data_IF_318922020015
#
_entry.id   IF_318922020015
#
_cell.length_a   1.000
_cell.length_b   1.000
_cell.length_c   1.000
_cell.angle_alpha   90.00
_cell.angle_beta   90.00
_cell.angle_gamma   90.00
#
_symmetry.space_group_name_H-M   'P 1'
#
loop_
_entity.id
_entity.type
_entity.pdbx_description
1 polymer ?
#
# COMPACT_ATOMS: atom_id res chain seq x y z
N UNK A 1 17.90 9.42 24.54
CA UNK A 1 18.16 8.89 23.14
C UNK A 1 16.63 9.60 22.74
N UNK A 2 16.97 10.11 21.46
CA UNK A 2 16.02 10.43 20.60
C UNK A 2 15.29 9.32 20.09
N UNK A 3 14.25 9.26 20.16
CA UNK A 3 13.38 7.97 19.95
C UNK A 3 11.75 8.39 18.80
N UNK A 4 11.02 7.36 18.26
CA UNK A 4 10.29 7.74 17.84
C UNK A 4 8.99 6.74 17.51
N UNK A 5 7.72 7.13 17.47
CA UNK A 5 6.74 5.91 18.33
C UNK A 5 5.94 5.21 16.75
N UNK A 6 5.90 4.27 16.71
CA UNK A 6 5.52 3.81 15.50
C UNK A 6 3.56 3.87 16.03
N UNK A 7 3.12 3.49 15.07
CA UNK A 7 3.07 3.51 13.77
C UNK A 7 3.32 5.29 13.03
N UNK A 8 4.65 4.41 11.80
CA UNK A 8 4.99 5.48 11.43
C UNK A 8 3.75 6.20 10.40
N UNK A 9 3.09 5.43 9.82
CA UNK A 9 1.83 6.40 8.87
C UNK A 9 0.80 5.40 9.96
N UNK A 10 -0.38 5.70 10.80
CA UNK A 10 -1.47 5.73 11.19
C UNK A 10 -2.61 5.75 10.29
N UNK A 11 -3.27 5.00 10.86
CA UNK A 11 -4.55 4.36 9.90
C UNK A 11 -4.50 3.69 8.44
N UNK A 12 -5.03 3.83 7.21
CA UNK A 12 -5.25 2.81 6.34
C UNK A 12 -3.89 2.93 5.44
N UNK A 13 -3.15 2.24 5.51
CA UNK A 13 -1.46 2.52 5.39
C UNK A 13 -0.99 1.41 4.95
N UNK A 14 -2.09 0.33 4.20
CA UNK A 14 -1.01 -1.15 4.06
C UNK A 14 -0.12 -1.24 3.54
N UNK A 15 0.47 -2.46 3.27
CA UNK A 15 1.28 -2.82 2.07
C UNK A 15 2.00 -1.96 1.57
N UNK A 16 3.57 -1.68 2.54
CA UNK A 16 4.30 -0.40 2.37
C UNK A 16 5.63 -0.87 1.67
N UNK A 17 5.90 -0.43 0.27
CA UNK A 17 6.98 -0.29 -0.56
C UNK A 17 7.67 1.03 -0.23
N UNK A 18 8.87 1.00 0.03
CA UNK A 18 9.68 2.35 0.19
C UNK A 18 10.92 2.00 -1.01
N UNK A 19 11.06 3.23 -1.39
CA UNK A 19 12.45 3.37 -2.46
C UNK A 19 13.37 4.45 -1.49
N UNK A 20 14.65 4.32 -1.35
CA UNK A 20 15.13 5.73 -1.49
C UNK A 20 16.27 5.80 -3.01
N UNK A 21 16.25 7.67 -3.03
CA UNK A 21 16.70 8.17 -4.12
C UNK A 21 17.69 9.41 -3.14
N UNK A 22 18.90 8.91 -3.54
CA UNK A 22 20.09 10.01 -2.59
C UNK A 22 19.90 9.91 -0.75
N UNK A 23 19.13 11.07 -0.69
CA UNK A 23 19.02 11.41 0.54
C UNK A 23 17.29 11.41 1.06
N UNK A 24 16.63 11.03 -0.17
CA UNK A 24 15.06 11.12 -0.28
C UNK A 24 14.99 9.78 0.09
N UNK A 25 13.92 9.34 0.51
CA UNK A 25 12.75 8.41 0.66
C UNK A 25 11.34 8.30 0.50
N UNK A 26 10.65 7.40 -0.37
CA UNK A 26 9.08 7.42 -1.13
C UNK A 26 8.78 6.15 -0.46
N UNK A 27 7.75 6.51 -0.02
CA UNK A 27 7.05 5.18 0.54
C UNK A 27 5.48 5.44 -0.23
N UNK A 28 5.14 3.96 -0.88
CA UNK A 28 3.43 3.57 -1.82
C UNK A 28 2.72 2.99 -0.24
N UNK A 29 1.92 2.66 -0.84
CA UNK A 29 0.93 1.77 0.27
C UNK A 29 -0.30 1.81 -0.87
N UNK A 30 -1.07 0.32 -0.73
CA UNK A 30 -2.51 -0.09 -1.43
C UNK A 30 -3.68 0.91 -0.95
N UNK A 31 -4.34 1.04 -1.95
CA UNK A 31 -5.61 1.83 -2.10
C UNK A 31 -6.60 1.24 -2.18
N UNK A 32 -7.11 -0.33 -2.92
CA UNK A 32 -7.72 -1.04 -3.11
C UNK A 32 -9.05 -0.29 -4.08
N UNK A 33 -10.17 0.00 -3.43
CA UNK A 33 -11.54 0.74 -4.34
C UNK A 33 -11.49 1.97 -4.28
N UNK A 34 -10.34 2.80 -3.26
CA UNK A 34 -10.06 4.20 -3.09
C UNK A 34 -9.23 4.79 -4.32
N UNK A 35 -10.01 5.94 -4.92
CA UNK A 35 -9.65 6.96 -5.74
C UNK A 35 -9.29 8.14 -4.96
N UNK A 36 -8.32 9.11 -5.93
CA UNK A 36 -7.27 8.61 -6.30
C UNK A 36 -6.37 7.39 -5.50
N UNK A 37 -5.69 6.22 -6.25
CA UNK A 37 -4.60 5.13 -5.79
C UNK A 37 -4.07 4.90 -5.47
N UNK A 38 -3.14 4.31 -4.85
CA UNK A 38 -1.68 4.35 -4.74
C UNK A 38 -1.30 5.90 -4.30
N UNK A 39 -1.25 6.22 -2.96
CA UNK A 39 -0.89 7.64 -2.03
C UNK A 39 0.32 7.80 -2.22
N UNK A 40 1.89 8.32 -2.41
CA UNK A 40 3.16 8.57 -2.12
C UNK A 40 3.19 9.36 -1.18
N UNK A 41 4.34 8.91 -0.55
CA UNK A 41 5.03 9.56 0.74
C UNK A 41 6.35 10.13 1.09
N UNK A 42 6.84 11.26 1.27
CA UNK A 42 8.03 11.32 1.17
C UNK A 42 8.60 11.46 2.63
N UNK A 43 9.55 11.19 3.23
CA UNK A 43 10.44 11.59 3.92
C UNK A 43 11.94 11.62 3.73
N UNK A 44 12.57 12.61 4.58
CA UNK A 44 14.24 12.55 4.73
C UNK A 44 14.96 12.04 6.21
N UNK A 45 14.41 11.32 7.06
CA UNK A 45 14.75 10.67 8.07
C UNK A 45 13.54 9.41 8.33
N UNK A 46 12.88 8.69 7.48
CA UNK A 46 12.11 7.84 7.78
C UNK A 46 10.88 7.44 8.52
N UNK A 47 10.75 8.91 9.50
CA UNK A 47 10.30 8.80 10.28
C UNK A 47 8.71 9.44 10.24
N UNK A 48 9.46 10.88 9.62
CA UNK A 48 8.18 12.37 9.57
C UNK A 48 8.20 12.15 8.10
N UNK A 49 6.77 11.80 7.83
CA UNK A 49 6.35 11.51 6.49
C UNK A 49 5.10 12.69 5.54
N UNK A 50 5.23 13.61 4.66
CA UNK A 50 4.48 13.90 3.86
C UNK A 50 4.13 13.67 2.66
N UNK A 51 2.58 13.26 2.75
CA UNK A 51 2.05 13.09 0.93
C UNK A 51 1.83 14.20 0.71
N UNK A 52 3.02 13.40 -1.12
CA UNK A 52 3.41 14.18 -1.97
C UNK A 52 1.96 14.31 -3.12
N UNK A 53 1.30 13.20 -2.98
CA UNK A 53 0.34 12.99 -4.29
C UNK A 53 -0.22 11.96 -4.46
N UNK A 54 -0.83 11.09 -5.23
CA UNK A 54 -1.20 9.71 -5.70
C UNK A 54 -0.45 9.26 -7.04
N UNK A 55 -0.25 8.22 -7.44
CA UNK A 55 0.34 7.92 -8.14
C UNK A 55 -0.73 7.52 -9.69
N UNK A 56 -1.73 7.00 -9.39
CA UNK A 56 -2.93 7.02 -9.96
C UNK A 56 -4.44 7.75 -9.40
N UNK A 57 -3.93 9.17 -10.38
CA UNK A 57 -5.00 10.37 -10.17
C UNK A 57 -5.48 10.34 -11.61
N UNK A 58 -5.74 9.89 -12.21
CA UNK A 58 -6.52 9.85 -13.51
C UNK A 58 -7.17 8.70 -13.69
N UNK A 59 -8.61 9.23 -14.07
CA UNK A 59 -9.64 7.72 -14.85
C UNK A 59 -8.66 7.50 -15.76
N UNK A 60 -8.08 7.85 -16.65
CA UNK A 60 -7.05 6.92 -17.85
C UNK A 60 -6.54 6.29 -17.35
N UNK A 61 -5.72 6.37 -15.86
CA UNK A 61 -5.01 5.39 -15.00
C UNK A 61 -5.61 4.19 -14.36
N UNK A 62 -6.82 4.36 -13.75
CA UNK A 62 -7.45 3.93 -12.74
C UNK A 62 -9.36 3.79 -13.08
N UNK A 63 -9.57 3.10 -13.49
CA UNK A 63 -10.97 2.72 -13.62
C UNK A 63 -11.53 2.00 -12.63
N UNK A 64 -11.97 1.59 -11.59
CA UNK A 64 -12.49 1.74 -10.44
C UNK A 64 -13.95 1.34 -10.67
N UNK A 65 -14.76 1.59 -11.59
CA UNK A 65 -16.18 1.40 -11.82
C UNK A 65 -16.83 -0.03 -11.85
N UNK A 66 -17.69 -0.47 -10.56
CA UNK A 66 -18.37 -2.03 -10.79
C UNK A 66 -17.24 -2.29 -9.67
N UNK A 67 -15.68 -1.76 -9.26
CA UNK A 67 -14.90 -2.61 -8.52
C UNK A 67 -15.65 -2.77 -7.03
N UNK A 68 -16.29 -4.18 -6.72
CA UNK A 68 -16.31 -4.28 -5.56
C UNK A 68 -15.43 -3.85 -4.11
N UNK A 69 -15.62 -3.59 -3.15
CA UNK A 69 -15.53 -3.55 -1.50
C UNK A 69 -14.32 -4.48 -1.79
N UNK A 70 -12.75 -3.90 -1.09
CA UNK A 70 -11.59 -4.63 -0.86
C UNK A 70 -11.19 -5.24 -2.04
N UNK A 71 -11.33 -4.38 -3.63
CA UNK A 71 -11.31 -4.84 -4.45
C UNK A 71 -10.38 -3.79 -5.36
N UNK A 72 -10.04 -3.61 -6.20
CA UNK A 72 -8.90 -2.57 -7.21
C UNK A 72 -7.44 -2.54 -6.98
N UNK A 73 -6.95 -1.57 -6.31
CA UNK A 73 -5.55 -2.11 -6.50
C UNK A 73 -4.84 -2.25 -5.06
N UNK A 74 -4.09 -3.52 -5.26
CA UNK A 74 -3.76 -4.05 -4.04
C UNK A 74 -2.37 -3.68 -3.88
N UNK A 75 -1.24 -4.10 -3.56
CA UNK A 75 0.46 -4.51 -2.83
C UNK A 75 0.67 -3.42 -3.98
N UNK A 76 1.43 -1.88 -4.08
CA UNK A 76 1.95 -1.48 -4.96
C UNK A 76 3.60 -1.87 -4.46
N UNK A 77 4.51 -2.06 -5.38
CA UNK A 77 5.90 -1.72 -5.10
C UNK A 77 6.20 -0.73 -5.99
N UNK A 78 6.92 0.16 -4.97
CA UNK A 78 7.89 1.61 -5.97
C UNK A 78 9.24 1.51 -5.84
N UNK A 79 9.79 1.46 -7.00
CA UNK A 79 11.39 1.39 -7.65
C UNK A 79 11.41 2.60 -8.21
N UNK A 80 13.45 3.08 -7.89
CA UNK A 80 13.79 3.87 -9.04
C UNK A 80 15.08 3.64 -9.49
N UNK A 81 15.29 3.50 -10.77
CA UNK A 81 16.07 3.47 -11.73
C UNK A 81 16.59 4.38 -12.72
N UNK A 82 18.24 4.83 -12.83
CA UNK A 82 18.60 5.80 -14.06
C UNK A 82 17.64 6.54 -14.37
N UNK A 83 17.26 7.63 -13.37
CA UNK A 83 16.19 8.92 -13.46
C UNK A 83 14.99 8.26 -13.39
N UNK A 84 14.15 7.35 -13.29
CA UNK A 84 12.86 7.38 -13.54
C UNK A 84 12.56 6.45 -12.19
N UNK A 85 11.00 6.70 -11.74
CA UNK A 85 10.75 6.00 -10.54
C UNK A 85 10.04 5.23 -11.18
N UNK A 86 9.44 4.09 -10.68
CA UNK A 86 8.44 2.53 -11.55
C UNK A 86 7.39 2.14 -10.14
N UNK A 87 6.14 2.00 -10.40
CA UNK A 87 5.44 1.74 -9.88
C UNK A 87 4.70 0.99 -9.91
N UNK A 88 4.76 -0.74 -10.19
CA UNK A 88 3.92 -1.53 -9.97
C UNK A 88 2.86 -2.40 -8.97
N UNK A 89 1.80 -2.58 -10.02
CA UNK A 89 0.91 -3.22 -8.56
C UNK A 89 0.12 -3.91 -9.24
N UNK A 90 -1.34 -4.70 -8.78
CA UNK A 90 -2.50 -5.27 -9.37
C UNK A 90 -3.52 -5.07 -9.28
N UNK A 91 -4.20 -4.66 -10.05
CA UNK A 91 -5.83 -4.32 -10.04
C UNK A 91 -6.61 -5.49 -10.17
N UNK A 92 -7.09 -5.93 -8.85
CA UNK A 92 -8.46 -6.56 -8.77
C UNK A 92 -9.88 -6.25 -8.66
N UNK A 93 -10.31 -7.31 -9.93
CA UNK A 93 -11.23 -6.78 -10.30
C UNK A 93 -13.02 -7.49 -9.39
N UNK A 94 -12.41 -8.89 -9.11
CA UNK A 94 -13.29 -9.62 -7.71
C UNK A 94 -12.83 -10.57 -7.27
N UNK A 95 -13.31 -10.98 -6.47
CA UNK A 95 -12.62 -11.87 -5.21
C UNK A 95 -12.39 -13.48 -5.86
N UNK A 96 -12.67 -13.51 -7.38
CA UNK A 96 -11.85 -14.83 -7.53
C UNK A 96 -12.06 -14.62 -9.14
N UNK A 97 -11.99 -13.24 -9.40
CA UNK A 97 -12.21 -13.36 -10.61
C UNK A 97 -10.46 -12.57 -11.48
N UNK A 98 -10.50 -12.07 -12.89
CA UNK A 98 -9.27 -11.43 -13.01
C UNK A 98 -8.51 -10.93 -12.38
N UNK A 99 -6.75 -10.71 -12.42
CA UNK A 99 -6.28 -10.17 -11.48
C UNK A 99 -5.06 -9.62 -12.77
N UNK A 100 -4.64 -8.30 -12.74
CA UNK A 100 -3.77 -7.93 -13.69
C UNK A 100 -3.02 -7.03 -13.17
N UNK A 101 -1.42 -7.25 -13.54
CA UNK A 101 -0.88 -6.61 -13.22
C UNK A 101 -0.31 -5.49 -13.99
N UNK A 102 0.24 -4.40 -14.00
CA UNK A 102 0.58 -3.40 -14.23
C UNK A 102 1.59 -2.10 -13.73
N UNK A 103 2.75 -1.64 -14.59
CA UNK A 103 3.16 -0.66 -14.37
C UNK A 103 3.15 0.57 -14.34
N UNK A 104 3.58 2.04 -14.09
CA UNK A 104 3.64 3.02 -14.56
C UNK A 104 4.95 4.10 -14.18
N UNK A 105 5.26 4.61 -14.72
CA UNK A 105 6.27 5.40 -14.77
C UNK A 105 6.44 7.08 -14.28
N UNK A 106 7.43 7.63 -13.74
CA UNK A 106 7.57 8.95 -13.54
C UNK A 106 8.98 9.39 -13.10
N UNK A 107 9.53 10.41 -13.83
CA UNK A 107 10.43 11.50 -13.50
C UNK A 107 10.72 12.32 -12.15
N UNK A 108 9.20 12.48 -12.04
CA UNK A 108 9.20 13.26 -10.59
C UNK A 108 8.65 12.22 -9.94
N UNK A 109 8.53 11.26 -8.37
CA UNK A 109 7.37 10.72 -7.82
C UNK A 109 5.76 12.04 -7.33
N UNK A 110 6.32 12.90 -7.35
CA UNK A 110 4.51 13.98 -7.15
C UNK A 110 3.65 13.69 -8.52
N UNK A 111 4.70 13.49 -9.59
CA UNK A 111 3.96 13.21 -10.75
C UNK A 111 3.94 14.41 -12.03
N UNK A 112 3.52 14.54 -13.35
CA UNK A 112 2.49 13.17 -14.18
C UNK A 112 3.04 11.99 -13.81
N UNK A 113 2.49 10.85 -13.29
CA UNK A 113 2.52 9.48 -13.98
C UNK A 113 2.03 8.73 -15.34
N UNK A 114 2.93 8.27 -16.12
CA UNK A 114 2.47 8.04 -17.30
C UNK A 114 1.04 6.93 -16.72
N UNK A 115 0.03 6.61 -18.07
CA UNK A 115 -0.72 5.51 -18.42
C UNK A 115 0.12 4.19 -18.01
N UNK A 116 -0.72 2.91 -17.62
CA UNK A 116 -0.66 1.60 -17.05
C UNK A 116 -0.05 1.26 -18.28
N UNK A 117 1.12 0.72 -18.39
CA UNK A 117 1.81 -0.92 -19.00
C UNK A 117 1.67 -2.33 -18.60
N UNK A 118 0.37 -2.58 -18.65
CA UNK A 118 -0.44 -3.97 -19.23
C UNK A 118 0.54 -5.09 -18.74
N UNK A 119 1.10 -5.92 -17.99
CA UNK A 119 1.43 -7.43 -17.88
C UNK A 119 0.92 -8.18 -18.12
N UNK A 120 -0.12 -8.43 -19.23
CA UNK A 120 -0.76 -9.63 -19.21
C UNK A 120 -0.84 -10.73 -19.32
N UNK A 121 0.32 -11.45 -19.52
CA UNK A 121 1.10 -12.72 -18.62
C UNK A 121 1.54 -12.53 -17.75
N UNK A 122 1.23 -11.74 -16.93
CA UNK A 122 1.81 -12.02 -15.61
C UNK A 122 0.78 -12.14 -14.59
N UNK A 123 0.54 -13.51 -14.04
CA UNK A 123 -0.26 -13.99 -13.18
C UNK A 123 -0.12 -13.86 -11.63
N UNK A 124 -1.22 -14.04 -10.59
CA UNK A 124 -1.33 -13.49 -9.75
C UNK A 124 -1.12 -12.13 -8.85
N UNK A 125 -0.63 -11.57 -7.94
CA UNK A 125 -0.78 -10.67 -7.28
C UNK A 125 1.18 -10.50 -6.90
N UNK A 126 0.90 -9.16 -6.10
CA UNK A 126 2.22 -8.46 -5.23
C UNK A 126 3.23 -8.15 -6.14
N UNK A 127 3.12 -7.75 -6.98
CA UNK A 127 4.74 -7.55 -8.33
C UNK A 127 5.00 -6.89 -7.52
N UNK A 128 6.56 -6.84 -7.89
CA UNK A 128 7.79 -6.51 -7.54
C UNK A 128 8.53 -6.39 -8.72
N UNK A 129 9.52 -4.59 -8.82
CA UNK A 129 10.53 -4.95 -9.63
C UNK A 129 11.87 -4.89 -9.48
N UNK A 130 13.03 -5.68 -10.01
CA UNK A 130 14.22 -5.44 -9.20
C UNK A 130 14.88 -5.10 -10.85
N UNK A 131 15.95 -4.45 -10.08
CA UNK A 131 17.16 -3.33 -11.64
C UNK A 131 18.44 -4.32 -11.03
N UNK A 132 19.09 -5.07 -11.96
CA UNK A 132 20.08 -5.92 -11.35
C UNK A 132 21.40 -5.45 -12.04
N UNK A 133 22.29 -5.62 -11.32
CA UNK A 133 23.87 -4.43 -11.82
C UNK A 133 24.42 -5.10 -13.19
N UNK A 134 23.52 -5.91 -13.52
CA UNK A 134 23.83 -6.87 -15.13
C UNK A 134 23.09 -5.65 -16.01
N UNK A 135 22.39 -4.83 -15.63
CA UNK A 135 21.50 -4.28 -16.76
C UNK A 135 20.22 -4.53 -17.23
N UNK A 136 19.79 -5.21 -16.59
CA UNK A 136 18.29 -6.18 -16.80
C UNK A 136 17.27 -5.99 -15.21
N UNK A 137 16.43 -6.20 -15.67
CA UNK A 137 15.02 -6.07 -14.86
C UNK A 137 14.46 -6.93 -14.61
N UNK A 138 13.67 -7.16 -13.60
CA UNK A 138 13.23 -8.73 -13.21
C UNK A 138 11.95 -8.14 -12.77
N UNK A 139 10.79 -8.91 -13.17
CA UNK A 139 9.58 -9.18 -12.16
C UNK A 139 9.81 -10.17 -11.27
N UNK A 140 9.08 -10.21 -10.03
CA UNK A 140 8.14 -11.22 -9.10
C UNK A 140 6.81 -10.64 -9.14
N UNK A 141 6.25 -11.99 -8.80
CA UNK A 141 4.72 -11.69 -8.13
C UNK A 141 4.83 -13.16 -7.81
N UNK A 142 3.61 -13.79 -6.82
CA UNK A 142 3.35 -14.71 -6.43
C UNK A 142 2.27 -15.65 -7.90
N UNK A 143 2.04 -17.07 -7.80
CA UNK A 143 1.25 -17.45 -9.01
C UNK A 143 0.83 -18.79 -7.98
N UNK A 144 -0.16 -19.42 -8.95
CA UNK A 144 -0.18 -21.30 -8.07
C UNK A 144 0.93 -21.76 -8.61
N UNK A 145 1.54 -22.18 -7.42
CA UNK A 145 2.10 -23.43 -8.74
C UNK A 145 1.89 -24.44 -9.43
N UNK A 146 2.72 -24.41 -10.80
CA UNK A 146 2.96 -25.38 -12.49
C UNK A 146 2.63 -26.54 -11.69
N UNK A 147 2.84 -27.31 -10.93
CA UNK A 147 2.38 -28.78 -10.38
C UNK A 147 1.17 -28.52 -9.21
N UNK A 148 0.64 -27.79 -9.05
CA UNK A 148 -0.66 -27.63 -8.47
C UNK A 148 -0.63 -27.04 -7.22
N UNK A 149 -2.13 -26.93 -6.10
CA UNK A 149 -1.79 -26.27 -5.35
C UNK A 149 -1.51 -27.20 -4.14
N UNK A 150 -1.26 -28.05 -3.45
CA UNK A 150 -0.60 -29.01 -2.09
C UNK A 150 -1.19 -28.84 -1.10
N UNK A 151 -2.15 -27.75 -0.57
CA UNK A 151 -3.06 -27.31 -0.11
C UNK A 151 -3.35 -25.86 -0.47
N UNK A 152 -5.08 -25.75 0.18
CA UNK A 152 -5.56 -24.65 0.02
C UNK A 152 -4.57 -23.12 0.49
N UNK A 153 -4.27 -22.47 -1.18
CA UNK A 153 -4.03 -21.25 -0.76
C UNK A 153 -2.37 -21.15 -0.73
N UNK A 154 -1.63 -22.70 -1.46
CA UNK A 154 -0.21 -22.96 -1.90
C UNK A 154 0.11 -21.84 -2.83
N UNK A 155 0.91 -21.01 -2.67
CA UNK A 155 1.41 -20.05 -3.66
C UNK A 155 2.94 -20.53 -3.70
N UNK A 156 3.33 -19.96 -4.46
CA UNK A 156 5.08 -19.87 -5.37
C UNK A 156 5.53 -18.40 -5.55
N UNK A 157 6.52 -18.54 -5.38
CA UNK A 157 7.29 -17.07 -5.65
C UNK A 157 7.59 -17.05 -7.48
N UNK A 158 7.59 -16.62 -8.27
CA UNK A 158 8.15 -16.76 -9.69
C UNK A 158 8.78 -15.66 -10.21
N UNK A 159 9.76 -15.73 -10.89
CA UNK A 159 10.90 -14.41 -11.66
C UNK A 159 10.60 -14.45 -13.34
N UNK A 160 10.33 -13.50 -14.00
CA UNK A 160 10.85 -13.35 -15.45
C UNK A 160 11.03 -12.22 -15.96
N UNK A 161 12.10 -11.89 -16.84
CA UNK A 161 12.40 -10.87 -16.98
C UNK A 161 11.53 -9.60 -17.63
N UNK A 162 11.42 -8.47 -17.23
CA UNK A 162 10.71 -7.29 -18.15
C UNK A 162 11.73 -6.72 -18.81
N UNK A 163 11.57 -6.39 -20.08
CA UNK A 163 12.16 -5.56 -20.92
C UNK A 163 11.53 -4.30 -20.95
N UNK A 164 12.25 -3.52 -20.83
CA UNK A 164 12.07 -2.04 -20.78
C UNK A 164 11.54 -1.02 -21.85
N UNK A 165 12.51 -1.99 -22.77
CA UNK A 165 11.82 -1.21 -24.54
C UNK A 165 10.63 -1.48 -24.82
N UNK A 166 10.08 -3.14 -24.60
CA UNK A 166 8.99 -3.53 -25.09
C UNK A 166 7.67 -3.24 -24.10
N UNK A 167 8.62 -2.98 -22.47
CA UNK A 167 7.49 -2.80 -21.45
C UNK A 167 6.90 -4.37 -20.99
N UNK A 168 7.23 -5.32 -21.69
CA UNK A 168 6.54 -6.37 -21.75
C UNK A 168 7.75 -7.54 -20.41
N UNK A 169 6.64 -8.73 -19.79
CA UNK A 169 8.07 -9.64 -19.50
C UNK A 169 8.31 -10.36 -21.04
N UNK A 170 9.74 -11.18 -20.73
CA UNK A 170 10.01 -11.27 -21.88
C UNK A 170 10.53 -12.99 -21.27
N UNK A 171 11.55 -13.56 -22.17
CA UNK A 171 11.81 -14.74 -21.60
C UNK A 171 11.20 -15.91 -20.71
N UNK A 172 11.90 -16.71 -20.05
CA UNK A 172 11.29 -17.74 -19.60
C UNK A 172 10.83 -17.70 -17.96
N UNK A 173 9.58 -17.97 -17.52
CA UNK A 173 9.09 -17.79 -16.23
C UNK A 173 9.75 -18.81 -15.41
N UNK A 174 10.32 -18.70 -14.48
CA UNK A 174 10.88 -19.17 -13.66
C UNK A 174 10.45 -19.35 -12.36
N UNK A 175 10.29 -20.20 -11.18
CA UNK A 175 9.59 -20.67 -9.95
C UNK A 175 11.20 -20.64 -8.83
N UNK A 176 10.50 -19.49 -8.25
CA UNK A 176 11.87 -19.56 -7.43
C UNK A 176 12.05 -20.23 -6.12
N UNK A 177 10.72 -20.34 -5.34
CA UNK A 177 10.33 -20.11 -3.69
C UNK A 177 8.86 -20.51 -3.58
N UNK A 178 8.79 -21.66 -2.41
CA UNK A 178 7.98 -22.03 -2.09
C UNK A 178 6.93 -21.70 -0.89
N UNK A 179 8.22 -20.92 -0.53
CA UNK A 179 8.11 -20.31 1.10
C UNK A 179 8.72 -21.29 2.01
N UNK A 180 9.11 -20.22 3.92
CA UNK A 180 9.89 -21.23 4.16
C UNK A 180 9.40 -22.43 5.22
N UNK A 181 7.21 -21.65 5.55
CA UNK A 181 6.84 -22.58 6.32
C UNK A 181 5.90 -23.11 5.62
N UNK A 182 5.73 -24.19 6.30
CA UNK A 182 4.97 -25.71 5.61
C UNK A 182 3.54 -25.42 5.74
N UNK A 183 2.50 -25.72 4.98
CA UNK A 183 1.25 -26.06 5.12
C UNK A 183 0.60 -24.53 5.92
N UNK A 184 1.36 -23.23 5.54
CA UNK A 184 0.95 -22.09 6.24
C UNK A 184 0.78 -21.32 4.36
N UNK A 185 -0.61 -20.66 4.66
CA UNK A 185 -1.12 -20.06 3.44
C UNK A 185 -0.96 -18.95 2.77
N UNK A 186 -0.50 -18.63 1.25
CA UNK A 186 -0.50 -16.98 1.18
C UNK A 186 0.71 -16.86 0.89
N UNK A 187 2.02 -17.66 0.14
CA UNK A 187 3.51 -16.85 -0.16
C UNK A 187 3.24 -15.53 -1.58
N UNK A 188 3.41 -14.38 -0.95
CA UNK A 188 3.34 -13.30 -0.60
C UNK A 188 3.96 -12.09 -1.27
N UNK A 189 3.76 -10.97 -1.48
CA UNK A 189 4.59 -9.78 -0.94
C UNK A 189 6.43 -9.91 -1.26
N UNK A 190 6.76 -10.65 -2.93
CA UNK A 190 7.90 -10.92 -3.08
C UNK A 190 8.62 -9.76 -3.55
N UNK A 191 10.11 -9.51 -2.73
CA UNK A 191 10.98 -8.84 -3.02
C UNK A 191 12.41 -8.88 -2.90
N UNK A 192 13.13 -9.16 -4.14
CA UNK A 192 14.41 -8.96 -4.66
C UNK A 192 15.29 -7.93 -3.89
N UNK A 193 16.36 -8.32 -3.33
CA UNK A 193 17.77 -7.64 -3.31
C UNK A 193 19.10 -8.39 -3.50
N UNK A 194 19.89 -7.26 -3.93
CA UNK A 194 20.96 -8.04 -4.21
C UNK A 194 22.38 -7.29 -3.12
N UNK A 195 22.91 -8.32 -2.29
CA UNK A 195 23.64 -7.46 -0.93
C UNK A 195 24.23 -9.15 -1.26
N UNK A 196 25.92 -8.08 -0.85
CA UNK A 196 27.52 -8.78 -0.49
C UNK A 196 27.35 -10.30 -1.35
N UNK A 197 26.92 -10.07 -2.86
CA UNK A 197 26.95 -10.92 -3.73
C UNK A 197 25.94 -11.92 -3.71
N UNK A 198 24.70 -12.09 -2.71
CA UNK A 198 23.65 -12.94 -2.61
C UNK A 198 22.76 -11.84 -3.50
N UNK A 199 21.41 -12.78 -4.07
CA UNK A 199 20.38 -12.53 -4.44
C UNK A 199 19.41 -12.93 -3.22
N UNK A 200 18.55 -12.01 -2.49
CA UNK A 200 17.86 -12.38 -0.81
C UNK A 200 16.18 -12.16 -2.05
N UNK A 201 15.63 -12.73 -1.26
CA UNK A 201 14.42 -13.20 -1.67
C UNK A 201 13.28 -13.06 -0.20
N UNK A 202 12.57 -11.67 0.14
CA UNK A 202 11.80 -11.32 0.95
C UNK A 202 10.50 -11.83 0.43
N UNK A 203 10.02 -12.42 1.31
CA UNK A 203 8.20 -12.70 1.07
C UNK A 203 7.11 -12.47 2.40
N UNK A 204 6.37 -12.45 2.22
CA UNK A 204 5.08 -12.72 3.40
C UNK A 204 4.55 -13.90 2.88
N UNK A 205 3.87 -14.92 4.46
CA UNK A 205 3.31 -16.07 4.35
C UNK A 205 2.40 -15.96 6.01
N UNK A 206 1.55 -16.70 5.55
CA UNK A 206 0.37 -16.58 6.67
C UNK A 206 -0.71 -15.93 6.21
N UNK A 207 -0.77 -15.39 5.30
CA UNK A 207 -1.63 -14.16 4.96
C UNK A 207 -1.76 -12.81 5.67
N UNK A 208 -2.73 -12.21 5.74
CA UNK A 208 -2.34 -10.61 6.09
C UNK A 208 -3.37 -10.81 7.50
N UNK A 209 -3.38 -12.07 7.99
CA UNK A 209 -4.25 -12.10 9.31
C UNK A 209 -3.33 -12.44 10.46
N UNK A 210 -3.86 -13.11 11.67
CA UNK A 210 -2.72 -13.22 12.93
C UNK A 210 -1.87 -14.35 12.62
N UNK A 211 -2.14 -14.94 11.44
CA UNK A 211 -0.72 -15.68 10.86
C UNK A 211 0.30 -15.18 10.00
N UNK A 212 0.22 -13.92 9.98
CA UNK A 212 0.91 -12.93 8.67
C UNK A 212 2.31 -13.02 9.73
N UNK A 213 3.41 -13.19 8.60
CA UNK A 213 5.05 -13.13 8.73
C UNK A 213 5.60 -12.53 7.49
N UNK A 214 6.84 -12.26 8.23
CA UNK A 214 7.91 -11.74 6.84
C UNK A 214 9.09 -13.65 6.76
N UNK A 215 9.19 -13.65 6.28
CA UNK A 215 10.35 -15.01 5.71
C UNK A 215 11.47 -13.83 4.32
N UNK A 216 12.45 -15.53 4.83
CA UNK A 216 13.81 -14.55 3.54
C UNK A 216 14.16 -15.98 3.07
N UNK A 217 14.69 -16.20 2.28
CA UNK A 217 15.90 -16.89 1.29
C UNK A 217 16.67 -15.96 0.65
N UNK A 218 17.85 -17.17 0.34
CA UNK A 218 18.78 -16.18 -0.74
C UNK A 218 19.00 -16.84 -1.60
N UNK A 219 20.03 -16.79 -2.82
CA UNK A 219 20.87 -17.62 -3.74
C UNK A 219 22.19 -16.90 -4.48
N UNK A 220 22.70 -17.73 -4.61
CA UNK A 220 24.05 -16.78 -5.44
C UNK A 220 23.58 -16.53 -7.10
N UNK A 221 22.56 -17.30 -7.64
CA UNK A 221 21.76 -16.69 -8.93
C UNK A 221 20.44 -16.45 -8.77
N UNK A 222 20.17 -15.72 -9.21
CA UNK A 222 19.35 -14.96 -9.32
C UNK A 222 18.01 -15.98 -9.52
N UNK A 223 17.91 -16.91 -10.21
CA UNK A 223 17.20 -17.71 -11.05
C UNK A 223 17.07 -19.25 -9.85
N UNK A 224 18.01 -18.76 -8.35
CA UNK A 224 17.66 -20.05 -7.39
C UNK A 224 18.49 -21.16 -7.67
N UNK A 225 18.63 -22.25 -6.98
CA UNK A 225 17.79 -22.47 -6.28
C UNK A 225 18.17 -21.68 -4.95
N UNK A 226 17.03 -21.36 -4.06
CA UNK A 226 17.37 -20.33 -3.08
C UNK A 226 17.40 -21.20 -1.44
N UNK A 227 18.36 -20.85 -0.95
CA UNK A 227 18.15 -21.73 0.60
C UNK A 227 17.34 -20.65 1.61
N UNK A 228 16.17 -21.40 2.39
CA UNK A 228 16.02 -20.79 3.48
C UNK A 228 16.72 -19.81 4.77
N UNK A 229 16.43 -18.97 5.39
CA UNK A 229 16.94 -18.73 6.69
C UNK A 229 16.38 -19.64 7.48
N UNK A 230 17.61 -20.02 8.16
CA UNK A 230 17.29 -20.92 9.62
C UNK A 230 16.23 -20.46 10.84
N UNK A 231 16.54 -19.02 10.78
CA UNK A 231 15.73 -17.81 11.56
C UNK A 231 14.28 -17.70 11.32
N UNK A 232 13.79 -18.52 10.18
CA UNK A 232 12.36 -17.95 9.79
C UNK A 232 11.12 -18.00 10.84
N UNK A 233 10.32 -17.73 10.44
CA UNK A 233 9.95 -16.55 10.59
C UNK A 233 11.01 -15.35 11.15
N UNK A 234 11.87 -14.24 10.23
CA UNK A 234 12.46 -13.27 10.64
C UNK A 234 11.86 -11.80 11.46
N UNK A 235 10.21 -12.22 11.29
CA UNK A 235 9.14 -11.09 12.12
C UNK A 235 7.81 -11.22 11.94
N UNK A 236 7.52 -11.82 13.32
CA UNK A 236 6.43 -12.00 13.22
C UNK A 236 5.25 -11.57 14.72
N UNK A 237 4.36 -10.98 14.97
CA UNK A 237 3.84 -11.50 16.18
C UNK A 237 2.47 -12.25 16.49
N UNK A 238 2.74 -13.42 15.78
CA UNK A 238 1.63 -14.16 15.98
C UNK A 238 1.96 -15.17 17.45
N UNK A 239 3.05 -14.97 17.63
CA UNK A 239 3.76 -15.52 19.33
C UNK A 239 3.22 -14.79 20.11
N UNK A 240 3.23 -13.68 19.87
CA UNK A 240 2.55 -12.67 21.31
C UNK A 240 1.01 -12.37 21.73
N UNK A 241 0.36 -13.63 20.73
CA UNK A 241 -1.09 -13.50 21.25
C UNK A 241 -1.86 -12.36 21.05
N UNK A 242 -3.66 -12.95 20.86
CA UNK A 242 -4.10 -11.80 19.75
C UNK A 242 -4.65 -10.41 21.11
N UNK A 243 -4.17 -10.79 22.38
CA UNK A 243 -4.36 -9.64 23.14
C UNK A 243 -3.40 -8.31 23.03
N UNK A 244 -1.92 -8.33 22.46
CA UNK A 244 -0.65 -7.82 21.95
C UNK A 244 -1.43 -6.55 21.35
N UNK A 245 -0.95 -5.49 21.55
CA UNK A 245 -1.36 -4.35 20.98
C UNK A 245 -0.97 -3.60 19.55
N UNK A 246 -0.22 -4.75 18.91
CA UNK A 246 0.61 -4.71 17.52
C UNK A 246 0.29 -6.57 17.00
N UNK A 247 -0.38 -6.49 15.82
CA UNK A 247 -0.72 -7.93 15.41
C UNK A 247 -0.83 -7.93 13.56
N UNK A 248 -0.52 -8.95 13.19
CA UNK A 248 -0.64 -9.35 12.01
C UNK A 248 0.27 -8.35 11.08
N UNK A 249 1.49 -8.15 11.53
CA UNK A 249 2.81 -8.11 11.68
C UNK A 249 3.49 -9.25 9.95
N UNK A 250 3.82 -8.01 8.89
CA UNK A 250 4.10 -8.82 7.72
C UNK A 250 4.39 -7.82 6.37
N UNK A 251 4.11 -8.75 5.48
CA UNK A 251 4.44 -7.90 3.98
C UNK A 251 5.76 -6.73 4.57
N UNK A 252 6.83 -6.55 4.12
CA UNK A 252 8.15 -5.92 4.58
C UNK A 252 8.31 -5.59 3.38
N UNK A 253 9.48 -4.19 2.78
CA UNK A 253 10.63 -3.91 2.13
C UNK A 253 10.99 -3.67 3.31
N UNK A 254 12.57 -3.39 2.46
CA UNK A 254 13.90 -3.27 3.30
C UNK A 254 14.32 -1.91 2.78
N UNK A 255 15.14 -1.26 3.29
CA UNK A 255 15.90 0.36 2.85
C UNK A 255 17.30 0.21 3.63
N UNK A 256 18.36 0.68 3.28
CA UNK A 256 19.76 0.91 3.56
C UNK A 256 19.75 2.53 3.37
N UNK A 257 19.59 2.91 4.29
CA UNK A 257 20.21 4.45 4.88
C UNK A 257 21.79 5.29 3.84
N UNK A 258 21.96 6.29 3.80
CA UNK A 258 22.88 6.93 3.44
C UNK A 258 24.27 6.32 4.42
N UNK A 259 23.64 6.26 5.36
CA UNK A 259 24.80 6.05 6.95
C UNK A 259 25.24 4.67 7.04
N UNK A 260 24.17 3.65 5.92
CA UNK A 260 24.21 2.44 6.10
C UNK A 260 23.78 1.40 7.09
N UNK A 261 22.69 2.05 7.88
CA UNK A 261 21.76 1.64 9.31
C UNK A 261 20.31 1.25 8.19
N UNK A 262 20.33 -0.25 8.25
CA UNK A 262 19.09 -0.98 7.49
C UNK A 262 18.04 -0.84 8.45
N UNK A 263 16.99 -0.90 7.44
CA UNK A 263 15.62 -0.31 8.53
C UNK A 263 14.46 -1.64 7.43
N UNK A 264 13.48 -1.99 8.13
CA UNK A 264 12.02 -2.77 7.47
C UNK A 264 11.07 -1.54 7.81
N UNK A 265 10.07 -1.45 6.51
CA UNK A 265 8.84 -0.84 6.81
C UNK A 265 7.90 -2.31 6.53
N UNK A 266 6.90 -2.47 7.21
CA UNK A 266 5.85 -3.39 7.38
C UNK A 266 4.60 -2.85 7.50
N UNK A 267 3.53 -3.78 7.55
CA UNK A 267 2.29 -3.38 8.14
C UNK A 267 2.40 -4.20 9.00
N UNK A 268 1.04 -3.62 9.79
CA UNK A 268 0.23 -4.47 11.06
C UNK A 268 -0.55 -3.74 11.81
N UNK A 269 -1.60 -4.11 12.45
CA UNK A 269 -2.94 -3.41 13.18
C UNK A 269 -2.99 -3.60 14.43
N UNK A 270 -3.67 -2.58 14.81
CA UNK A 270 -3.79 -2.41 16.05
C UNK A 270 -5.14 -2.63 16.91
N UNK A 271 -5.75 -3.61 17.68
CA UNK A 271 -6.83 -3.98 18.00
C UNK A 271 -7.63 -2.66 18.72
N UNK A 272 -8.95 -2.83 18.76
CA UNK A 272 -9.75 -1.95 19.08
C UNK A 272 -10.85 -2.45 19.69
N UNK A 273 -11.57 -2.42 21.08
CA UNK A 273 -12.95 -2.63 21.32
C UNK A 273 -12.81 -4.33 21.11
N UNK A 274 -11.92 -5.00 21.47
CA UNK A 274 -11.29 -6.94 21.22
C UNK A 274 -10.30 -6.88 19.89
N UNK A 275 -11.12 -7.67 19.26
CA UNK A 275 -10.27 -8.25 17.76
C UNK A 275 -10.21 -7.56 16.77
N UNK A 276 -11.09 -6.62 16.50
CA UNK A 276 -11.11 -5.66 15.75
C UNK A 276 -10.49 -4.62 15.00
N UNK A 277 -10.00 -4.26 14.13
CA UNK A 277 -8.68 -3.63 13.56
C UNK A 277 -9.60 -2.49 12.27
N UNK A 278 -10.47 -1.71 13.18
CA UNK A 278 -10.89 -0.33 12.89
C UNK A 278 -10.15 0.50 11.96
N UNK A 279 -9.17 0.82 12.63
CA UNK A 279 -8.23 1.55 11.71
C UNK A 279 -7.40 0.95 10.26
N UNK A 280 -7.76 -0.64 9.92
CA UNK A 280 -7.16 -1.20 8.85
C UNK A 280 -6.10 -1.42 9.14
N UNK A 281 -5.16 -1.95 8.12
CA UNK A 281 -3.86 -2.06 8.39
C UNK A 281 -2.61 -0.76 8.40
N UNK A 282 -1.54 -0.45 9.20
CA UNK A 282 -1.22 0.65 9.32
C UNK A 282 0.38 0.31 9.28
N UNK A 283 1.05 1.24 8.74
CA UNK A 283 2.99 0.88 8.70
C UNK A 283 3.56 1.40 9.87
N UNK A 284 4.44 0.19 9.81
CA UNK A 284 5.33 0.53 11.34
C UNK A 284 6.97 0.61 10.42
N UNK A 285 7.58 1.08 11.36
CA UNK A 285 8.96 0.66 10.96
C UNK A 285 10.02 0.11 12.34
N UNK A 286 10.83 -0.52 11.70
CA UNK A 286 11.25 -1.56 12.61
C UNK A 286 12.92 -1.78 12.25
N UNK A 287 14.11 -1.56 13.31
CA UNK A 287 15.37 -1.80 12.90
C UNK A 287 15.98 -2.82 11.88
N UNK A 288 17.01 -3.42 11.88
CA UNK A 288 17.19 -4.39 10.84
C UNK A 288 18.71 -4.72 11.08
N UNK A 289 19.71 -5.34 11.14
CA UNK A 289 20.69 -5.80 11.20
C UNK A 289 21.32 -6.99 10.66
N UNK A 290 22.99 -6.55 10.03
CA UNK A 290 23.05 -8.28 9.15
C UNK A 290 24.15 -8.91 10.43
N UNK A 291 23.61 -10.53 10.59
CA UNK A 291 24.91 -11.01 10.83
C UNK A 291 24.85 -12.23 10.50
N UNK A 292 26.50 -12.59 10.27
CA UNK A 292 26.39 -13.58 9.19
C UNK A 292 25.90 -13.36 8.48
N UNK A 293 25.76 -12.65 7.12
CA UNK A 293 24.82 -12.74 6.36
C UNK A 293 23.59 -13.10 5.92
N UNK A 294 22.98 -12.51 7.22
CA UNK A 294 21.11 -12.73 7.65
C UNK A 294 20.80 -11.58 8.44
N UNK A 295 19.45 -11.47 7.98
CA UNK A 295 18.85 -9.94 8.45
C UNK A 295 18.26 -10.80 10.38
N UNK A 296 18.43 -9.40 11.22
CA UNK A 296 18.44 -9.60 12.46
C UNK A 296 16.93 -8.36 12.81
N UNK A 297 15.56 -8.72 12.73
CA UNK A 297 15.15 -7.65 12.84
C UNK A 297 14.90 -7.21 14.21
N UNK A 298 15.03 -6.02 14.71
CA UNK A 298 15.39 -5.81 15.79
C UNK A 298 16.08 -6.58 17.23
N UNK A 299 17.37 -6.32 16.71
CA UNK A 299 18.29 -7.11 17.86
C UNK A 299 18.05 -7.07 18.91
N UNK A 300 17.99 -8.74 19.68
CA UNK A 300 17.73 -8.72 21.30
C UNK A 300 16.03 -8.52 21.21
N UNK A 301 15.56 -8.05 20.22
CA UNK A 301 14.17 -7.91 20.44
C UNK A 301 13.26 -8.84 19.59
N UNK A 302 13.38 -8.46 18.55
CA UNK A 302 12.67 -9.98 17.25
C UNK A 302 11.24 -9.36 17.36
N UNK A 303 10.79 -8.14 17.31
CA UNK A 303 9.15 -7.48 17.32
C UNK A 303 9.27 -6.07 17.31
N UNK A 304 8.05 -5.83 16.44
CA UNK A 304 8.04 -4.05 16.39
C UNK A 304 8.00 -3.91 17.87
N UNK A 305 8.35 -2.90 18.30
CA UNK A 305 8.15 -1.71 19.79
C UNK A 305 7.67 -0.65 19.72
N UNK A 306 6.48 -0.01 20.20
CA UNK A 306 5.75 1.07 20.27
C UNK A 306 6.85 2.44 19.99
N UNK A 307 7.68 2.37 20.81
CA UNK A 307 8.89 3.54 20.64
C UNK A 307 10.42 3.03 20.49
N UNK A 308 10.81 3.24 19.17
CA UNK A 308 12.52 2.72 18.73
C UNK A 308 13.04 4.19 18.54
N UNK A 309 14.59 3.84 19.07
CA UNK A 309 15.16 4.95 18.36
C UNK A 309 15.16 5.34 17.07
N UNK A 310 15.54 6.57 16.78
CA UNK A 310 15.61 6.85 15.39
C UNK A 310 16.96 6.89 14.55
N UNK A 311 16.28 7.01 13.47
CA UNK A 311 17.65 6.37 12.35
C UNK A 311 18.64 7.48 12.66
N UNK A 312 20.34 7.10 12.45
CA UNK A 312 20.84 8.04 12.78
C UNK A 312 20.99 9.36 11.52
N UNK A 313 19.62 9.91 11.27
CA UNK A 313 19.41 10.93 10.15
C UNK A 313 19.03 12.20 11.03
N UNK A 314 19.40 13.47 10.38
CA UNK A 314 18.39 14.22 10.60
C UNK A 314 17.28 14.29 10.90
N UNK A 315 16.85 14.79 11.58
CA UNK A 315 15.29 15.09 12.17
C UNK A 315 14.56 16.12 11.12
N UNK A 316 13.36 15.43 10.51
CA UNK A 316 12.90 16.40 9.33
C UNK A 316 11.37 16.74 9.65
N UNK A 317 10.67 17.71 10.52
CA UNK A 317 9.35 16.87 10.57
C UNK A 317 9.20 18.00 9.63
N UNK A 318 7.42 17.53 9.09
CA UNK A 318 6.72 18.39 7.86
C UNK A 318 5.60 18.84 9.02
N UNK A 319 4.75 20.00 8.74
CA UNK A 319 3.60 21.30 8.71
C UNK A 319 2.95 19.98 9.32
N UNK A 320 2.50 19.89 10.61
CA UNK A 320 1.07 19.09 10.73
C UNK A 320 0.27 19.91 9.79
N UNK A 321 -0.94 19.51 8.98
CA UNK A 321 -2.19 19.32 8.71
C UNK A 321 -2.66 20.18 9.66
N UNK A 322 -3.67 21.22 8.98
CA UNK A 322 -4.75 21.83 10.17
C UNK A 322 -5.92 20.65 9.95
N UNK A 323 -6.34 20.76 11.24
CA UNK A 323 -7.15 19.72 11.52
C UNK A 323 -8.48 20.03 11.01
N UNK A 324 -9.03 21.44 10.74
CA UNK A 324 -10.22 21.35 9.59
C UNK A 324 -9.55 21.54 8.21
N UNK A 325 -10.21 21.44 7.16
CA UNK A 325 -9.99 22.12 5.87
C UNK A 325 -11.35 22.89 5.70
N UNK A 326 -10.69 24.48 5.43
CA UNK A 326 -11.95 24.97 5.21
C UNK A 326 -12.42 24.94 4.01
N UNK A 327 -11.92 24.63 2.35
CA UNK A 327 -12.25 24.55 1.70
C UNK A 327 -11.88 25.52 0.98
N UNK A 328 -11.27 26.71 1.43
CA UNK A 328 -10.47 28.08 0.38
C UNK A 328 -9.86 27.58 -0.89
N UNK A 329 -9.22 26.28 -0.58
CA UNK A 329 -7.99 25.56 -1.99
C UNK A 329 -9.88 25.78 -3.10
N UNK A 330 -8.42 25.86 -4.63
CA UNK A 330 -9.53 25.02 -5.82
C UNK A 330 -9.18 23.72 -5.96
N UNK A 331 -8.20 23.02 -5.46
CA UNK A 331 -7.78 21.50 -5.15
C UNK A 331 -8.32 21.22 -3.63
N UNK A 332 -8.92 19.90 -3.71
CA UNK A 332 -9.18 19.20 -2.24
C UNK A 332 -7.64 18.86 -1.55
N UNK A 333 -6.99 18.71 -1.19
CA UNK A 333 -5.97 18.16 -0.18
C UNK A 333 -5.66 16.58 -0.49
N UNK A 334 -4.69 16.27 -0.84
CA UNK A 334 -4.50 14.40 -1.12
C UNK A 334 -5.25 13.78 0.00
N UNK A 335 -5.51 13.99 0.91
CA UNK A 335 -6.48 12.98 2.20
C UNK A 335 -7.77 13.12 1.67
N UNK A 336 -8.29 13.66 0.82
CA UNK A 336 -9.44 13.74 0.58
C UNK A 336 -9.29 12.65 -0.70
N UNK A 337 -10.53 10.94 0.06
CA UNK A 337 -10.35 10.34 -1.36
C UNK A 337 -11.98 9.82 -1.50
N UNK A 338 -12.46 9.05 -2.69
CA UNK A 338 -13.61 8.89 -3.02
C UNK A 338 -13.46 7.44 -3.48
N UNK A 339 -14.58 6.71 -2.87
CA UNK A 339 -15.10 5.45 -3.50
C UNK A 339 -15.05 5.21 -4.67
N UNK A 340 -14.27 4.49 -5.25
CA UNK A 340 -13.91 4.37 -6.71
C UNK A 340 -13.52 5.51 -7.71
N UNK A 341 -13.86 5.75 -9.13
CA UNK A 341 -13.14 6.96 -9.35
C UNK A 341 -14.43 7.63 -9.94
N UNK A 342 -14.05 9.21 -9.46
CA UNK A 342 -15.18 9.99 -9.82
C UNK A 342 -15.81 10.09 -10.91
N UNK A 343 -17.18 10.10 -11.16
CA UNK A 343 -18.20 9.94 -12.41
C UNK A 343 -18.91 10.92 -12.11
N UNK A 344 -18.62 12.04 -12.99
CA UNK A 344 -19.99 13.23 -13.07
C UNK A 344 -19.81 14.35 -12.39
N UNK A 345 -20.27 15.16 -12.15
CA UNK A 345 -20.29 16.84 -11.65
C UNK A 345 -21.05 16.77 -9.85
N UNK A 346 -20.65 15.38 -9.09
CA UNK A 346 -21.49 15.87 -7.61
C UNK A 346 -20.70 16.40 -6.95
N UNK A 347 -19.29 17.18 -6.66
CA UNK A 347 -19.06 17.76 -5.96
C UNK A 347 -18.09 19.00 -6.34
N UNK A 348 -17.95 20.47 -6.05
CA UNK A 348 -17.18 21.35 -6.50
C UNK A 348 -16.39 22.52 -5.48
N UNK A 349 -15.65 22.80 -5.43
CA UNK A 349 -15.30 23.93 -4.47
C UNK A 349 -15.55 25.75 -5.13
N UNK A 350 -15.85 25.45 -6.55
CA UNK A 350 -15.82 26.61 -6.92
C UNK A 350 -17.28 27.24 -6.99
N UNK A 351 -18.28 26.29 -7.03
CA UNK A 351 -19.51 26.98 -7.43
C UNK A 351 -20.25 27.44 -5.86
N UNK A 352 -19.18 27.84 -4.97
CA UNK A 352 -19.38 27.96 -3.93
C UNK A 352 -17.93 28.45 -2.92
N UNK A 353 -17.28 29.33 -2.93
CA UNK A 353 -15.73 29.61 -2.52
C UNK A 353 -16.40 29.86 -1.03
N UNK A 354 -14.74 28.89 -0.04
CA UNK A 354 -14.51 28.26 1.51
C UNK A 354 -15.66 27.10 0.98
N UNK A 355 -16.22 26.55 0.18
CA UNK A 355 -17.18 25.34 0.91
C UNK A 355 -16.84 24.15 -0.09
N UNK A 356 -17.26 22.99 0.49
CA UNK A 356 -17.25 21.59 -0.55
C UNK A 356 -18.94 21.71 -0.63
N UNK A 357 -19.03 21.82 -2.15
CA UNK A 357 -20.13 21.48 -2.08
C UNK A 357 -20.33 19.82 -2.96
N UNK A 358 -21.38 19.05 -2.07
CA UNK A 358 -21.73 17.63 -2.49
C UNK A 358 -23.19 18.17 -3.15
N UNK A 359 -23.52 17.66 -4.39
CA UNK A 359 -24.51 17.06 -4.61
C UNK A 359 -25.16 15.40 -4.70
N UNK A 360 -26.27 15.29 -3.97
CA UNK A 360 -26.73 13.65 -3.64
C UNK A 360 -27.02 13.24 -5.09
N UNK A 361 -25.84 11.94 -5.25
CA UNK A 361 -26.48 10.63 -6.48
C UNK A 361 -27.70 10.00 -5.81
N UNK A 362 -28.36 10.00 -6.66
CA UNK A 362 -29.69 8.70 -6.62
C UNK A 362 -28.84 7.36 -6.41
N UNK A 363 -28.19 6.79 -5.94
CA UNK A 363 -27.61 5.42 -5.61
C UNK A 363 -27.19 5.76 -4.35
N UNK A 364 -27.77 5.14 -3.21
CA UNK A 364 -27.93 4.87 -1.81
C UNK A 364 -26.66 4.02 -1.51
N UNK A 365 -26.15 4.23 -0.23
CA UNK A 365 -24.64 3.54 -0.06
C UNK A 365 -25.94 2.19 1.16
N UNK A 366 -26.12 1.01 -0.20
CA UNK A 366 -26.21 -0.05 0.67
C UNK A 366 -25.48 -1.28 -0.23
N UNK A 367 -25.82 -2.35 0.96
CA UNK A 367 -24.99 -3.98 0.87
C UNK A 367 -25.43 -4.31 -0.88
N UNK A 368 -26.49 -3.70 -1.68
CA UNK A 368 -26.88 -4.44 -2.99
C UNK A 368 -25.72 -3.37 -3.87
N UNK A 369 -25.81 -1.61 -3.87
CA UNK A 369 -24.89 -1.09 -4.59
C UNK A 369 -23.36 -0.96 -4.23
N UNK A 370 -23.06 -1.92 -3.42
CA UNK A 370 -21.55 -2.15 -2.83
C UNK A 370 -21.01 -3.24 -3.73
N UNK A 371 -22.21 -4.35 -4.33
CA UNK A 371 -22.09 -5.31 -5.31
C UNK A 371 -22.68 -5.01 -6.93
N UNK A 372 -22.67 -3.66 -6.82
CA UNK A 372 -23.27 -3.45 -8.06
C UNK A 372 -23.51 -2.07 -9.01
N UNK A 373 -22.38 -1.65 -8.41
CA UNK A 373 -22.44 -0.04 -8.97
C UNK A 373 -21.01 -0.28 -10.65
N UNK A 374 -22.07 -0.88 -11.38
CA UNK A 374 -21.97 -0.57 -12.40
C UNK A 374 -22.07 0.55 -13.70
N UNK A 375 -22.83 0.99 -13.09
CA UNK A 375 -23.23 2.34 -13.81
C UNK A 375 -22.95 3.74 -13.31
N UNK A 376 -23.28 4.11 -11.94
CA UNK A 376 -23.13 5.14 -11.46
C UNK A 376 -22.53 5.12 -9.90
N UNK A 377 -21.54 5.91 -9.52
CA UNK A 377 -21.28 7.02 -9.05
C UNK A 377 -20.01 6.33 -7.75
N UNK A 378 -18.91 8.08 -7.31
CA UNK A 378 -18.42 7.39 -6.48
C UNK A 378 -18.87 9.01 -5.19
N UNK A 379 -18.21 8.51 -4.00
CA UNK A 379 -18.43 9.16 -2.76
C UNK A 379 -17.33 9.71 -2.13
N UNK A 380 -17.23 10.51 -1.32
CA UNK A 380 -15.99 11.23 -0.53
C UNK A 380 -15.68 10.84 0.50
N UNK A 381 -15.08 10.65 1.12
CA UNK A 381 -14.70 10.60 2.40
C UNK A 381 -12.74 10.64 3.06
N UNK A 382 -13.13 11.19 4.18
CA UNK A 382 -11.80 11.44 4.74
C UNK A 382 -11.22 10.11 5.19
N UNK A 383 -10.04 9.17 5.06
CA UNK A 383 -9.97 8.87 6.18
C UNK A 383 -9.40 8.66 7.82
N UNK A 384 -9.59 8.10 8.97
CA UNK A 384 -10.36 8.49 10.30
C UNK A 384 -9.38 8.88 10.71
N UNK A 385 -9.09 10.07 11.20
CA UNK A 385 -8.70 11.35 12.05
C UNK A 385 -10.34 12.00 12.35
N UNK A 386 -10.51 11.24 13.34
CA UNK A 386 -11.82 12.54 14.21
C UNK A 386 -12.50 12.85 13.83
N UNK A 387 -13.52 13.23 12.57
CA UNK A 387 -14.35 14.36 12.30
C UNK A 387 -15.42 13.54 12.19
N UNK A 388 -16.31 14.70 13.01
CA UNK A 388 -17.98 14.24 12.57
C UNK A 388 -18.52 14.95 11.64
N UNK A 389 -19.68 14.81 10.89
CA UNK A 389 -20.54 15.22 9.76
C UNK A 389 -21.74 16.03 10.59
N UNK A 390 -22.11 17.35 10.07
CA UNK A 390 -23.32 17.89 10.49
C UNK A 390 -24.15 17.92 8.67
N UNK A 391 -25.52 17.33 9.55
CA UNK A 391 -26.56 17.11 8.26
C UNK A 391 -27.16 18.15 8.84
N UNK A 392 -27.72 19.45 7.60
CA UNK A 392 -28.91 19.72 7.21
C UNK A 392 -29.42 19.18 6.21
N UNK A 393 -30.59 18.19 6.93
CA UNK A 393 -31.61 17.99 6.17
C UNK A 393 -33.04 18.84 6.20
N UNK A 394 -33.41 19.01 5.88
CA UNK A 394 -34.60 19.85 6.04
C UNK A 394 -36.10 19.44 7.15
N UNK A 395 -35.70 18.06 7.47
CA UNK A 395 -36.87 17.35 8.47
C UNK A 395 -35.90 16.78 9.08
N UNK A 396 -36.26 16.66 10.47
CA UNK A 396 -36.33 16.16 11.52
C UNK A 396 -34.81 15.40 11.87
N UNK A 397 -33.65 15.49 12.58
CA UNK A 397 -32.82 14.46 13.91
C UNK A 397 -31.88 15.61 14.81
N UNK A 398 -31.97 16.53 15.85
CA UNK A 398 -30.43 16.68 15.93
C UNK A 398 -29.93 15.99 16.67
N UNK A 399 -28.53 16.17 16.74
CA UNK A 399 -27.26 16.39 18.04
C UNK A 399 -26.50 17.52 17.80
N UNK A 400 -25.85 17.56 18.71
CA UNK A 400 -24.86 19.16 18.94
C UNK A 400 -23.82 18.55 19.17
N UNK A 401 -23.08 19.17 19.03
CA UNK A 401 -21.56 19.02 19.67
C UNK A 401 -20.52 19.71 18.35
N UNK A 402 -19.82 20.82 18.34
CA UNK A 402 -18.47 20.78 17.80
C UNK A 402 -17.46 20.67 16.63
N UNK A 403 -17.08 21.93 15.94
CA UNK A 403 -16.44 22.10 14.55
C UNK A 403 -16.83 22.21 13.80
N UNK A 404 -17.19 23.32 13.13
CA UNK A 404 -17.68 23.52 11.54
C UNK A 404 -16.53 23.50 10.85
N UNK A 405 -16.29 22.66 10.28
CA UNK A 405 -16.06 22.48 8.60
C UNK A 405 -17.02 22.14 7.48
N UNK A 406 -17.36 23.69 6.64
CA UNK A 406 -18.80 24.06 6.34
C UNK A 406 -18.74 23.01 4.85
N UNK A 407 -19.71 21.83 5.32
CA UNK A 407 -20.24 21.26 3.81
C UNK A 407 -21.42 21.66 3.65
N UNK A 408 -21.65 22.38 2.15
CA UNK A 408 -22.75 22.54 1.78
C UNK A 408 -23.38 21.24 1.04
N UNK A 409 -24.30 20.29 1.25
CA UNK A 409 -25.25 19.74 0.54
C UNK A 409 -26.65 19.97 -0.34
N UNK A 410 -26.76 20.29 -1.29
CA UNK A 410 -27.41 20.53 -2.16
C UNK A 410 -28.40 19.73 -2.92
N UNK A 411 -29.78 19.41 -2.90
CA UNK A 411 -30.71 18.69 -3.22
C UNK A 411 -31.28 19.66 -4.52
N UNK A 412 -31.25 19.37 -5.84
CA UNK A 412 -31.82 19.76 -6.31
C UNK A 412 -33.08 19.22 -7.23
N UNK A 413 -33.91 19.76 -6.66
CA UNK A 413 -35.71 18.86 -7.10
C UNK A 413 -35.37 19.91 -8.58
N UNK A 414 -35.36 18.29 -9.62
CA UNK A 414 -35.73 19.24 -10.78
C UNK A 414 -36.96 17.89 -10.98
N UNK A 415 -37.76 18.86 -10.44
CA UNK A 415 -39.58 18.98 -10.95
C UNK A 415 -40.23 19.79 -10.49
N UNK A 416 -40.40 21.18 -11.11
CA UNK A 416 -41.44 22.12 -11.07
C UNK A 416 -42.28 22.41 -12.68
N UNK A 417 -42.80 22.08 -13.35
CA UNK A 417 -43.43 22.53 -14.26
C UNK A 417 -44.35 21.33 -14.89
#
# INVERSE_FOLDING_TARGET
MNTFRNPILPGFYPDPSICRVGEDYYMVTSTFEYFPGVPIFQSKDLVNWKQIGHVLDRPSQLNLDGTPTSRGIYAPTIRYHQGVFYMITTFVESAAGARRNFFVTATDPAGSWSDPYWLNEAPGIDPSLFFDDNGKAYYTGNRVPPAGQQYPKHMEIWLQELDLETKQLTGQKISLWDGALKQIHAQESPHLYKINGYYYLIIAEGGTGFTHSVTIARSENIAGPYENCKMNPILTHRHLGKEYGIVNVGHADIVETQNGEWWMVCLASRPYGGYYRNMGRETFLVPLQWEDGWPVVNPGKGIIEWEIARPNLPEMPWPTLPACDHFDSLVLEERWNFIRTPRGEFWSLTERPGHLRLRLKPEPMTKEVIRALSDAGSSIFPLPSGQRWNFHRKDRLKRQGLLRCKITISTTDSNAA
#
